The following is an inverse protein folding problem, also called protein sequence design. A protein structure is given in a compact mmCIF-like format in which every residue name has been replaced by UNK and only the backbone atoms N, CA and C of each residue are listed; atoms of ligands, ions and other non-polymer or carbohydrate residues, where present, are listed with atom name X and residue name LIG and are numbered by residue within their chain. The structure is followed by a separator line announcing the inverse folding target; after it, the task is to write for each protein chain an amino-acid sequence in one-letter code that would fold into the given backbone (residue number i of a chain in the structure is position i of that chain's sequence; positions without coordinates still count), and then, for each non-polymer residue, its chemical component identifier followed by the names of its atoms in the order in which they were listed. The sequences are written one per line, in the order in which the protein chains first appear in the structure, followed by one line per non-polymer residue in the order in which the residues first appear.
data_IF_686702588000
#
_entry.id   IF_686702588000
#
_cell.length_a   1.000
_cell.length_b   1.000
_cell.length_c   1.000
_cell.angle_alpha   90.00
_cell.angle_beta   90.00
_cell.angle_gamma   90.00
#
_symmetry.space_group_name_H-M   'P 1'
#
loop_
_entity.id
_entity.type
_entity.pdbx_description
1 polymer ?
#
# COMPACT_ATOMS: atom_id res chain seq x y z
N UNK A 1 9.52 5.54 -9.40
CA UNK A 1 8.36 5.29 -9.99
C UNK A 1 8.04 4.01 -10.52
N UNK A 2 7.72 2.82 -9.26
CA UNK A 2 7.33 1.35 -9.29
C UNK A 2 6.56 0.43 -10.58
N UNK A 3 5.92 1.54 -11.38
CA UNK A 3 5.21 1.06 -12.25
C UNK A 3 5.06 2.00 -13.22
N UNK A 4 4.83 1.80 -14.37
CA UNK A 4 4.95 2.92 -15.73
C UNK A 4 3.78 3.16 -16.71
N UNK A 5 2.71 2.49 -16.31
CA UNK A 5 1.27 2.92 -16.54
C UNK A 5 0.22 3.24 -14.77
N UNK A 6 -0.13 4.38 -15.13
CA UNK A 6 -0.96 5.26 -13.96
C UNK A 6 -1.94 4.11 -14.04
N UNK A 7 -2.60 3.76 -14.58
CA UNK A 7 -3.64 2.62 -14.81
C UNK A 7 -3.56 1.22 -13.41
N UNK A 8 -1.94 1.16 -13.54
CA UNK A 8 -1.75 0.10 -12.65
C UNK A 8 -1.34 0.10 -11.10
N UNK A 9 -1.57 1.61 -10.87
CA UNK A 9 -1.15 2.61 -9.65
C UNK A 9 -2.11 1.69 -8.48
N UNK A 10 -3.30 0.94 -8.38
CA UNK A 10 -4.26 0.68 -7.82
C UNK A 10 -3.82 -0.60 -7.50
N UNK A 11 -3.36 -1.94 -8.37
CA UNK A 11 -3.68 -2.83 -8.68
C UNK A 11 -2.51 -3.61 -7.93
N UNK A 12 -3.21 -4.66 -7.03
CA UNK A 12 -3.21 -5.40 -5.87
C UNK A 12 -1.44 -6.36 -6.18
N UNK A 13 -1.16 -6.20 -7.46
CA UNK A 13 0.57 -6.55 -7.49
C UNK A 13 1.75 -5.43 -7.52
N UNK A 14 1.19 -4.00 -7.80
CA UNK A 14 1.81 -2.93 -7.51
C UNK A 14 1.86 -2.76 -5.89
N UNK A 15 1.18 -2.79 -5.09
CA UNK A 15 0.89 -2.62 -3.69
C UNK A 15 1.89 -3.49 -3.06
N UNK A 16 1.58 -5.10 -3.19
CA UNK A 16 2.87 -6.06 -3.23
C UNK A 16 4.21 -5.87 -3.17
N UNK A 17 4.60 -4.97 -4.34
CA UNK A 17 5.99 -4.70 -4.41
C UNK A 17 6.79 -3.20 -3.62
N UNK A 18 5.72 -2.69 -3.20
CA UNK A 18 5.77 -1.38 -2.88
C UNK A 18 5.93 -1.98 -1.20
N UNK A 19 5.17 -2.65 -0.33
CA UNK A 19 5.23 -3.41 1.09
C UNK A 19 6.58 -4.16 1.10
N UNK A 20 6.94 -4.99 -0.13
CA UNK A 20 8.52 -5.61 0.17
C UNK A 20 9.48 -4.42 0.59
N UNK A 21 9.21 -2.93 -0.35
CA UNK A 21 10.47 -2.43 -0.05
C UNK A 21 10.23 -1.76 1.59
N UNK A 22 9.53 -1.38 1.92
CA UNK A 22 9.11 -0.70 3.14
C UNK A 22 9.33 -2.09 4.23
N UNK A 23 9.17 -3.02 4.42
CA UNK A 23 9.44 -4.35 4.88
C UNK A 23 11.33 -4.28 4.93
N UNK A 24 11.67 -4.12 3.55
CA UNK A 24 13.09 -3.97 3.84
C UNK A 24 13.69 -2.25 4.70
N UNK A 25 13.07 -1.59 4.30
CA UNK A 25 13.44 -0.40 4.94
C UNK A 25 13.28 -0.16 6.56
N UNK A 26 11.98 -0.96 7.24
CA UNK A 26 11.91 -1.52 8.39
C UNK A 26 12.48 -1.92 9.02
N UNK A 27 13.40 -3.51 8.58
CA UNK A 27 14.23 -4.01 9.12
C UNK A 27 15.69 -3.48 9.21
N UNK A 28 16.33 -2.44 8.55
CA UNK A 28 17.00 -1.50 8.70
C UNK A 28 17.24 -0.75 9.80
N UNK A 29 15.83 -0.45 10.18
CA UNK A 29 14.83 0.59 11.42
C UNK A 29 14.66 -0.17 12.58
N UNK A 30 15.09 -1.37 12.82
CA UNK A 30 15.13 -2.84 14.10
C UNK A 30 13.46 -2.60 14.25
N UNK A 31 12.67 -1.91 13.37
CA UNK A 31 10.98 -2.10 13.52
C UNK A 31 10.26 -3.94 13.91
N UNK A 32 9.85 -4.20 14.70
CA UNK A 32 9.89 -5.46 14.75
C UNK A 32 7.95 -6.14 14.58
N UNK A 33 6.93 -5.18 14.89
CA UNK A 33 5.83 -5.14 14.93
C UNK A 33 5.85 -3.62 14.23
N UNK A 34 4.31 -3.88 13.13
CA UNK A 34 3.75 -2.51 13.14
C UNK A 34 1.65 -2.87 13.02
N UNK A 35 1.32 -1.97 13.54
CA UNK A 35 -0.09 -1.35 13.46
C UNK A 35 -0.52 -0.87 12.30
N UNK A 36 -1.16 -1.61 11.38
CA UNK A 36 -2.04 -1.25 10.06
C UNK A 36 -3.02 -0.77 9.97
N UNK A 37 -3.68 0.90 10.53
CA UNK A 37 -4.82 1.08 10.04
C UNK A 37 -5.28 1.27 8.17
N UNK A 38 -5.75 0.72 7.83
CA UNK A 38 -6.67 1.10 6.46
C UNK A 38 -7.45 2.48 5.70
N UNK A 39 -6.71 3.08 5.54
CA UNK A 39 -7.03 4.36 4.97
C UNK A 39 -8.06 4.10 3.64
N UNK A 40 -9.11 5.01 3.71
CA UNK A 40 -10.03 4.95 2.76
C UNK A 40 -10.55 6.30 2.73
N UNK A 41 -10.48 6.61 1.41
CA UNK A 41 -11.33 8.00 0.90
C UNK A 41 -12.79 8.48 1.32
N UNK A 42 -12.97 9.23 2.78
CA UNK A 42 -13.79 9.25 3.22
C UNK A 42 -14.84 10.67 2.82
N UNK A 43 -16.18 10.70 2.69
CA UNK A 43 -17.05 11.50 1.92
C UNK A 43 -18.29 10.98 1.22
N UNK A 44 -18.57 11.11 0.10
CA UNK A 44 -19.59 11.31 -0.38
C UNK A 44 -19.30 10.06 -2.00
N UNK A 45 -18.13 9.72 -1.22
CA UNK A 45 -16.64 8.52 -2.67
C UNK A 45 -17.41 7.22 -1.81
N UNK A 46 -17.20 6.20 -2.04
CA UNK A 46 -17.41 4.40 -1.86
C UNK A 46 -16.24 4.69 -0.59
N UNK A 47 -17.07 3.75 0.29
CA UNK A 47 -16.25 3.33 1.82
C UNK A 47 -15.44 2.10 1.50
N UNK A 48 -16.09 1.35 0.34
CA UNK A 48 -15.76 -0.16 0.09
C UNK A 48 -14.03 0.33 0.03
N UNK A 49 -13.47 -0.60 0.84
CA UNK A 49 -11.84 -1.05 0.27
C UNK A 49 -11.27 -1.37 -0.80
N UNK A 50 -10.49 -0.47 -1.49
CA UNK A 50 -10.11 -1.14 -2.88
C UNK A 50 -9.39 -2.01 -3.22
N UNK A 51 -9.11 -2.96 -4.22
CA UNK A 51 -8.69 -4.11 -4.54
C UNK A 51 -7.29 -4.24 -4.09
N UNK A 52 -6.33 -2.82 -3.92
CA UNK A 52 -5.41 -3.07 -3.13
C UNK A 52 -4.92 -2.68 -1.84
N UNK A 53 -6.47 -2.90 -0.86
CA UNK A 53 -6.35 -2.66 0.46
C UNK A 53 -6.11 -3.87 1.03
#
# INVERSE_FOLDING_TARGET
MKVKAGKDESSPYAVMWATQDMGQRFKRLGITALHIEPQYTGGKKIKTPGPGS
#
